data_IF_761221357858
#
_entry.id   IF_761221357858
#
_cell.length_a   1.000
_cell.length_b   1.000
_cell.length_c   1.000
_cell.angle_alpha   90.00
_cell.angle_beta   90.00
_cell.angle_gamma   90.00
#
_symmetry.space_group_name_H-M   'P 1'
#
loop_
_entity.id
_entity.type
_entity.pdbx_description
1 polymer ?
#
# COMPACT_ATOMS: atom_id res chain seq x y z
N UNK A 1 -15.86 2.31 -12.71
CA UNK A 1 -14.66 3.19 -12.77
C UNK A 1 -14.94 4.53 -12.54
N UNK A 2 -14.24 4.80 -12.01
CA UNK A 2 -14.59 6.71 -11.62
C UNK A 2 -13.05 7.10 -11.91
N UNK A 3 -13.04 8.10 -13.15
CA UNK A 3 -11.72 8.81 -13.31
C UNK A 3 -11.39 9.76 -12.51
N UNK A 4 -10.23 9.72 -12.26
CA UNK A 4 -9.68 10.81 -11.32
C UNK A 4 -8.58 11.71 -12.05
N UNK A 5 -8.47 12.94 -11.76
CA UNK A 5 -7.56 14.26 -12.57
C UNK A 5 -6.53 13.69 -12.31
N UNK A 6 -5.25 13.78 -12.85
CA UNK A 6 -4.02 13.05 -13.03
C UNK A 6 -3.64 11.29 -13.12
N UNK A 7 -2.44 11.20 -12.84
CA UNK A 7 -1.87 9.86 -13.10
C UNK A 7 -1.86 9.40 -11.41
N UNK A 8 -1.49 7.95 -11.47
CA UNK A 8 -1.36 7.24 -10.13
C UNK A 8 -1.67 7.27 -8.84
N UNK A 9 -3.56 7.04 -9.34
CA UNK A 9 -4.29 7.17 -8.21
C UNK A 9 -3.44 5.84 -7.05
N UNK A 10 -3.23 6.12 -6.20
CA UNK A 10 -1.75 4.54 -5.63
C UNK A 10 -2.59 4.23 -4.81
N UNK A 11 -3.28 4.44 -4.34
CA UNK A 11 -3.83 3.82 -2.40
C UNK A 11 -5.55 4.42 -2.53
N UNK A 12 -6.12 3.59 -2.03
CA UNK A 12 -7.49 4.23 -1.71
C UNK A 12 -8.08 4.17 -0.51
N UNK A 13 -9.10 4.90 0.05
CA UNK A 13 -9.36 4.73 1.48
C UNK A 13 -11.27 5.25 1.74
N UNK A 14 -12.07 4.76 1.76
CA UNK A 14 -12.95 5.59 2.34
C UNK A 14 -13.70 5.81 3.41
N UNK A 15 -14.25 6.86 3.52
CA UNK A 15 -14.59 7.43 4.68
C UNK A 15 -15.81 7.39 5.47
N UNK A 16 -15.72 7.64 6.52
CA UNK A 16 -16.72 7.13 7.19
C UNK A 16 -18.82 7.52 6.56
N UNK A 17 -18.23 8.68 6.04
CA UNK A 17 -19.70 9.12 5.26
C UNK A 17 -19.89 8.39 3.83
N UNK A 18 -18.62 7.22 3.31
CA UNK A 18 -19.00 6.82 2.23
C UNK A 18 -18.27 7.73 1.02
N UNK A 19 -17.76 8.75 1.39
CA UNK A 19 -16.77 9.15 0.30
C UNK A 19 -15.63 8.74 0.41
N UNK A 20 -14.93 8.52 -0.73
CA UNK A 20 -13.31 7.64 -1.03
C UNK A 20 -12.75 8.71 -1.38
N UNK A 21 -11.58 8.86 -0.98
CA UNK A 21 -10.24 9.65 -1.22
C UNK A 21 -9.04 8.55 -1.53
N UNK A 22 -8.32 9.17 -2.82
CA UNK A 22 -7.17 9.13 -3.16
C UNK A 22 -6.09 9.59 -3.34
N UNK A 23 -5.05 9.79 -3.39
CA UNK A 23 -3.88 10.54 -4.17
C UNK A 23 -3.37 9.85 -5.08
N UNK A 24 -3.04 11.27 -6.02
CA UNK A 24 -2.33 11.41 -7.51
C UNK A 24 -0.98 11.52 -7.36
N UNK A 25 0.00 11.42 -8.49
CA UNK A 25 1.68 11.06 -8.76
C UNK A 25 2.06 12.87 -8.50
N UNK A 26 1.11 13.71 -9.18
CA UNK A 26 1.00 14.98 -8.86
C UNK A 26 1.10 16.16 -7.30
N UNK A 27 1.04 14.84 -6.67
CA UNK A 27 0.60 15.44 -4.90
C UNK A 27 -0.43 16.16 -4.53
N UNK A 28 -1.38 15.69 -5.53
CA UNK A 28 -3.32 16.21 -5.44
C UNK A 28 -3.94 14.82 -4.48
N UNK A 29 -4.48 15.18 -3.50
CA UNK A 29 -5.25 14.38 -2.49
C UNK A 29 -6.83 14.82 -3.25
N UNK A 30 -7.57 13.47 -3.98
CA UNK A 30 -8.86 13.67 -4.34
C UNK A 30 -9.93 12.95 -3.19
N UNK A 31 -11.18 13.97 -2.91
CA UNK A 31 -12.22 13.27 -2.98
C UNK A 31 -12.93 12.95 -3.91
N UNK A 32 -14.04 11.38 -3.94
CA UNK A 32 -14.67 11.20 -4.78
C UNK A 32 -15.75 10.91 -4.51
N UNK A 33 -17.28 11.24 -4.69
CA UNK A 33 -18.58 10.66 -4.36
C UNK A 33 -19.31 9.30 -5.05
N UNK A 34 -18.75 8.42 -4.39
CA UNK A 34 -19.39 7.16 -5.13
C UNK A 34 -21.01 7.10 -5.79
N UNK A 35 -21.72 7.76 -5.72
CA UNK A 35 -22.81 8.16 -6.22
C UNK A 35 -23.13 8.63 -7.48
N UNK A 36 -22.19 10.03 -7.60
CA UNK A 36 -22.53 11.06 -8.14
C UNK A 36 -21.45 10.89 -9.13
N UNK A 37 -20.18 9.79 -8.79
CA UNK A 37 -19.09 10.22 -9.35
C UNK A 37 -18.45 11.68 -9.20
N UNK A 38 -18.38 12.52 -8.77
CA UNK A 38 -18.03 13.82 -8.70
C UNK A 38 -16.73 13.47 -8.20
N UNK A 39 -15.54 14.17 -8.77
CA UNK A 39 -14.30 13.90 -7.82
C UNK A 39 -14.01 15.90 -7.82
N UNK A 40 -13.47 15.99 -6.66
CA UNK A 40 -12.68 16.69 -5.63
C UNK A 40 -11.15 16.86 -5.43
N UNK A 41 -10.96 18.56 -5.21
CA UNK A 41 -9.78 18.38 -5.06
C UNK A 41 -9.73 18.75 -3.24
N UNK A 42 -9.12 17.80 -1.97
CA UNK A 42 -9.00 17.97 -0.77
C UNK A 42 -7.67 19.08 -0.27
N UNK A 43 -6.49 18.44 -1.03
CA UNK A 43 -5.72 19.11 -0.50
C UNK A 43 -4.27 19.00 -1.81
N UNK A 44 -3.40 19.36 -1.19
CA UNK A 44 -1.78 19.00 -2.42
C UNK A 44 -0.86 19.16 -1.31
N UNK A 45 -0.33 18.29 -1.50
CA UNK A 45 0.89 17.95 -0.45
C UNK A 45 2.58 18.48 -1.11
N UNK A 46 2.51 18.20 -2.44
CA UNK A 46 3.46 19.06 -3.36
C UNK A 46 4.82 17.95 -3.37
N UNK A 47 4.23 16.55 -2.62
CA UNK A 47 4.78 15.73 -3.00
C UNK A 47 4.51 14.18 -3.61
N UNK A 48 4.37 13.48 -3.36
CA UNK A 48 4.35 11.96 -3.71
C UNK A 48 3.29 11.38 -2.88
N UNK A 49 2.10 10.96 -2.80
CA UNK A 49 1.30 10.84 -1.93
C UNK A 49 1.14 8.59 -2.68
N UNK A 50 1.41 8.33 -1.47
CA UNK A 50 1.19 6.91 -2.04
C UNK A 50 0.18 6.43 -0.96
N UNK A 51 0.70 5.68 0.03
CA UNK A 51 -0.58 5.20 1.03
C UNK A 51 -1.72 6.18 1.68
N UNK A 52 -2.64 6.20 1.81
CA UNK A 52 -3.93 6.65 2.39
C UNK A 52 -4.53 5.83 3.59
N UNK A 53 -4.64 6.63 4.63
CA UNK A 53 -5.56 5.82 5.94
C UNK A 53 -6.16 7.06 6.33
N UNK A 54 -7.48 6.72 7.43
CA UNK A 54 -7.98 7.43 8.35
C UNK A 54 -7.32 7.73 9.53
N UNK A 55 -6.70 8.95 9.33
CA UNK A 55 -6.36 9.39 10.54
C UNK A 55 -6.91 9.08 12.08
N UNK A 56 -8.42 9.56 11.61
CA UNK A 56 -9.95 9.82 12.12
C UNK A 56 -10.86 10.91 11.46
N UNK A 57 -11.98 10.85 12.01
CA UNK A 57 -13.28 11.22 11.33
C UNK A 57 -13.12 12.34 10.18
N UNK A 58 -12.04 12.84 10.90
CA UNK A 58 -12.19 14.39 10.07
C UNK A 58 -10.42 14.62 9.47
N UNK A 59 -9.41 13.85 9.53
CA UNK A 59 -8.03 13.95 8.95
C UNK A 59 -8.12 12.59 8.29
N UNK A 60 -6.73 12.82 7.07
CA UNK A 60 -6.25 11.29 6.14
C UNK A 60 -4.89 11.16 6.95
N UNK A 61 -4.39 10.10 6.96
CA UNK A 61 -3.16 10.02 6.99
C UNK A 61 -2.21 9.60 5.82
N UNK A 62 -1.80 10.24 5.36
CA UNK A 62 -0.98 10.45 4.08
C UNK A 62 0.82 9.87 4.35
N UNK A 63 0.99 8.75 3.61
CA UNK A 63 2.40 8.39 3.37
C UNK A 63 2.80 8.81 2.18
N UNK A 64 3.63 10.31 1.94
CA UNK A 64 4.10 11.28 1.26
C UNK A 64 5.32 10.59 1.25
N UNK A 65 5.96 9.89 -0.15
CA UNK A 65 7.23 9.22 -0.65
C UNK A 65 8.71 10.33 -0.39
N UNK A 66 8.39 11.48 -0.68
CA UNK A 66 9.24 12.74 -0.44
C UNK A 66 9.18 13.16 0.75
N UNK A 67 7.69 13.44 1.50
CA UNK A 67 7.67 14.25 2.33
C UNK A 67 7.50 13.45 3.66
N UNK A 68 7.22 12.16 4.01
CA UNK A 68 7.25 11.76 4.74
C UNK A 68 5.30 11.35 5.58
N UNK A 69 5.26 11.19 7.03
CA UNK A 69 4.30 10.55 7.20
C UNK A 69 3.47 12.30 7.23
N UNK A 70 2.23 12.70 6.96
CA UNK A 70 1.56 13.72 6.85
C UNK A 70 -0.17 13.46 7.23
N UNK A 71 -0.34 14.45 7.96
CA UNK A 71 -1.55 14.72 8.33
C UNK A 71 -2.58 15.79 7.35
N UNK A 72 -3.82 15.17 7.21
CA UNK A 72 -4.75 16.25 6.29
C UNK A 72 -6.04 16.25 6.56
N UNK A 73 -5.86 17.46 6.80
CA UNK A 73 -7.25 17.97 7.97
C UNK A 73 -8.58 18.13 6.22
N UNK A 74 -9.39 17.32 6.51
CA UNK A 74 -10.77 17.06 5.01
C UNK A 74 -11.73 18.30 4.87
N UNK A 75 -11.48 19.23 6.01
CA UNK A 75 -12.52 20.70 6.13
C UNK A 75 -11.55 21.65 5.02
N UNK A 76 -10.02 22.19 6.10
CA UNK A 76 -9.45 23.12 5.26
C UNK A 76 -8.75 22.89 4.37
N UNK A 77 -8.03 21.40 4.15
CA UNK A 77 -7.16 21.38 3.52
C UNK A 77 -5.84 21.20 3.68
N UNK A 78 -5.96 21.81 4.67
CA UNK A 78 -4.49 21.92 5.49
C UNK A 78 -3.52 20.98 5.83
N UNK A 79 -2.04 20.95 6.10
CA UNK A 79 -1.11 20.02 5.89
C UNK A 79 -0.31 20.12 7.30
N UNK A 80 -0.30 19.18 7.80
CA UNK A 80 0.47 18.95 9.18
C UNK A 80 1.72 17.81 8.84
N UNK A 81 2.86 17.78 8.76
CA UNK A 81 3.87 17.13 9.13
C UNK A 81 3.89 16.22 10.15
N UNK A 82 3.78 14.73 10.61
CA UNK A 82 4.15 14.19 11.84
C UNK A 82 5.44 13.32 11.88
N UNK A 83 5.79 13.30 10.76
CA UNK A 83 6.99 12.38 10.67
C UNK A 83 7.92 12.90 8.89
N UNK A 84 9.19 13.69 9.17
CA UNK A 84 10.37 13.63 7.82
C UNK A 84 10.98 12.75 7.44
N UNK A 85 12.24 12.74 7.01
CA UNK A 85 13.40 12.43 6.99
C UNK A 85 13.43 10.67 6.66
N UNK A 86 12.34 10.19 5.82
CA UNK A 86 12.40 9.06 5.17
C UNK A 86 12.78 8.86 4.04
N UNK A 87 13.29 7.62 3.60
CA UNK A 87 13.87 7.34 2.13
C UNK A 87 12.77 7.01 1.24
N UNK A 88 11.84 6.82 1.78
CA UNK A 88 10.28 6.30 0.78
C UNK A 88 9.40 5.44 1.78
N UNK A 89 8.98 6.49 2.28
CA UNK A 89 7.03 6.22 3.09
C UNK A 89 6.98 6.28 1.83
N UNK A 90 5.84 4.81 2.37
CA UNK A 90 4.87 3.84 1.61
C UNK A 90 3.57 4.30 2.08
N UNK A 91 3.09 3.20 3.23
CA UNK A 91 1.83 3.28 3.36
C UNK A 91 1.44 3.06 5.19
N UNK A 92 0.61 2.72 5.65
CA UNK A 92 0.30 2.75 7.11
C UNK A 92 -1.01 2.16 7.54
N UNK A 93 -1.07 2.18 9.09
CA UNK A 93 -2.48 1.50 9.36
C UNK A 93 -2.34 2.42 10.81
N UNK A 94 -3.55 3.18 11.11
CA UNK A 94 -4.01 3.60 12.29
C UNK A 94 -4.60 2.57 13.60
N UNK A 95 -3.96 2.04 14.67
CA UNK A 95 -4.13 1.69 15.41
C UNK A 95 -5.42 2.59 16.30
N UNK A 96 -6.50 1.57 17.36
CA UNK A 96 -7.58 2.55 18.12
C UNK A 96 -7.33 3.52 18.58
N UNK A 97 -5.89 2.99 19.47
CA UNK A 97 -5.01 4.25 20.28
C UNK A 97 -3.98 4.80 20.06
N UNK A 98 -4.43 5.48 18.67
CA UNK A 98 -3.77 6.52 17.61
C UNK A 98 -2.07 5.97 17.26
N UNK A 99 -1.80 5.18 17.90
CA UNK A 99 -0.37 4.55 17.36
C UNK A 99 -0.96 4.52 15.78
N UNK A 100 0.52 4.90 15.03
CA UNK A 100 0.55 4.66 13.54
C UNK A 100 1.77 3.73 13.25
N UNK A 101 1.09 2.59 12.21
CA UNK A 101 2.30 1.73 11.98
C UNK A 101 2.62 2.16 10.53
N UNK A 102 3.56 1.75 9.95
CA UNK A 102 3.94 2.45 8.59
C UNK A 102 5.40 1.94 8.35
N UNK A 103 4.95 1.73 6.64
CA UNK A 103 6.35 1.04 6.35
C UNK A 103 7.59 2.44 5.70
N UNK A 104 8.46 2.27 6.03
CA UNK A 104 9.75 2.78 4.39
C UNK A 104 10.00 1.22 3.89
N UNK A 105 9.96 1.33 2.68
CA UNK A 105 10.24 0.53 1.66
C UNK A 105 11.53 0.13 1.62
N UNK A 106 12.38 1.04 1.48
CA UNK A 106 14.10 1.41 1.20
C UNK A 106 14.60 2.15 2.29
N UNK A 107 15.62 2.31 2.91
CA UNK A 107 16.98 2.73 3.22
C UNK A 107 18.00 3.13 1.94
N UNK A 108 17.66 2.56 1.22
CA UNK A 108 18.71 2.66 0.05
C UNK A 108 18.04 3.53 -1.04
N UNK A 109 17.22 2.95 -1.79
CA UNK A 109 16.45 3.71 -3.03
C UNK A 109 15.23 4.44 -2.57
N UNK A 110 15.22 5.59 -3.46
CA UNK A 110 13.34 6.32 -3.47
C UNK A 110 12.69 5.52 -3.94
N UNK A 111 11.70 6.30 -4.14
CA UNK A 111 10.63 6.10 -4.65
C UNK A 111 11.02 5.85 -6.32
N UNK A 112 11.40 7.05 -7.18
CA UNK A 112 11.45 6.92 -8.62
C UNK A 112 12.48 5.50 -8.65
N UNK A 113 13.19 4.83 -7.67
CA UNK A 113 14.20 3.45 -8.22
C UNK A 113 13.29 2.48 -7.72
N UNK A 114 12.43 2.63 -7.73
CA UNK A 114 11.53 1.49 -6.83
C UNK A 114 11.22 0.02 -7.71
N UNK A 115 11.91 -0.12 -9.43
CA UNK A 115 12.73 -1.27 -9.64
C UNK A 115 13.95 -1.92 -9.43
N UNK A 116 14.66 -1.01 -8.81
CA UNK A 116 16.21 -1.07 -8.15
C UNK A 116 15.56 -2.13 -7.15
N UNK A 117 15.03 -1.49 -6.24
CA UNK A 117 14.71 -2.11 -4.67
C UNK A 117 13.83 -3.48 -4.90
N UNK A 118 13.25 -3.84 -5.80
CA UNK A 118 12.50 -4.95 -6.30
C UNK A 118 13.24 -6.18 -6.77
N UNK A 119 14.80 -5.68 -7.72
CA UNK A 119 15.16 -6.56 -8.61
C UNK A 119 16.32 -6.98 -7.36
N UNK A 120 17.24 -5.55 -6.78
CA UNK A 120 18.42 -6.13 -5.83
C UNK A 120 18.20 -6.98 -4.36
N UNK A 121 16.76 -6.10 -4.62
CA UNK A 121 16.58 -7.46 -2.91
C UNK A 121 17.28 -6.63 -1.75
N UNK A 122 17.22 -5.31 -1.42
CA UNK A 122 18.35 -4.74 -0.37
C UNK A 122 18.08 -5.48 1.09
N UNK A 123 16.37 -6.09 1.51
CA UNK A 123 15.75 -5.67 2.36
C UNK A 123 16.35 -4.91 4.28
N UNK A 124 16.43 -3.49 3.23
CA UNK A 124 16.64 -2.29 4.20
C UNK A 124 15.41 -1.88 4.48
N UNK A 125 14.01 -2.61 3.77
CA UNK A 125 12.96 -2.07 4.48
C UNK A 125 12.66 -2.31 5.85
N UNK A 126 11.28 -1.04 6.57
CA UNK A 126 11.45 -1.47 7.50
C UNK A 126 9.99 -1.19 7.82
N UNK A 127 9.48 -1.93 8.82
CA UNK A 127 8.23 -1.94 9.96
C UNK A 127 8.09 -1.00 11.12
N UNK A 128 7.94 0.26 11.01
CA UNK A 128 7.74 1.46 12.36
C UNK A 128 6.76 1.32 12.74
N UNK A 129 6.42 2.16 13.81
CA UNK A 129 5.61 2.44 14.66
C UNK A 129 5.77 4.10 15.19
N UNK A 130 4.89 5.14 15.19
CA UNK A 130 4.70 6.11 15.89
C UNK A 130 3.63 6.02 17.01
N UNK A 131 3.96 6.06 18.03
CA UNK A 131 2.83 6.74 19.31
C UNK A 131 2.26 7.92 19.39
N UNK A 132 1.22 7.97 20.27
CA UNK A 132 0.91 9.35 20.27
C UNK A 132 1.59 10.16 20.87
N UNK A 133 3.08 10.36 21.68
CA UNK A 133 3.30 11.29 22.41
C UNK A 133 4.58 11.61 21.17
N UNK A 134 4.57 11.07 19.56
CA UNK A 134 5.35 11.22 18.67
C UNK A 134 6.82 10.62 18.46
N UNK A 135 6.52 9.35 19.41
CA UNK A 135 7.75 8.99 19.24
C UNK A 135 8.04 7.83 18.42
N UNK A 136 9.23 7.65 17.57
CA UNK A 136 9.00 6.78 16.55
C UNK A 136 10.13 5.13 16.76
N UNK A 137 9.59 4.42 16.61
CA UNK A 137 10.07 2.77 16.82
C UNK A 137 10.04 2.12 16.09
N UNK A 138 11.33 1.48 15.22
CA UNK A 138 11.20 0.39 14.72
C UNK A 138 10.61 -1.27 15.27
N UNK A 139 9.59 -1.91 14.16
CA UNK A 139 8.76 -3.32 14.85
C UNK A 139 9.47 -4.18 14.38
N UNK A 140 9.81 -4.16 12.75
CA UNK A 140 10.28 -5.28 12.11
C UNK A 140 11.23 -4.14 11.39
N UNK A 141 12.41 -5.19 11.05
CA UNK A 141 13.42 -4.86 9.76
C UNK A 141 13.81 -6.08 8.69
N UNK A 142 14.85 -5.48 8.07
CA UNK A 142 15.35 -6.41 6.65
C UNK A 142 14.14 -7.00 5.96
N UNK A 143 13.25 -6.24 5.92
CA UNK A 143 12.06 -6.43 4.81
C UNK A 143 12.82 -6.21 3.57
N UNK A 144 11.82 -7.18 2.52
CA UNK A 144 12.31 -6.81 1.39
C UNK A 144 11.02 -6.24 0.57
N UNK A 145 11.16 -4.74 0.41
CA UNK A 145 10.68 -3.50 -0.08
C UNK A 145 9.10 -3.97 0.65
N UNK A 146 9.35 -3.19 1.77
CA UNK A 146 8.31 -3.04 3.04
C UNK A 146 7.38 -2.28 2.16
N UNK A 147 6.08 -2.57 1.79
CA UNK A 147 5.33 -2.18 1.08
C UNK A 147 3.72 -2.23 1.94
N UNK A 148 2.66 -2.38 1.72
CA UNK A 148 1.11 -1.92 2.45
C UNK A 148 1.57 -2.56 4.17
N UNK A 149 0.72 -1.88 4.58
CA UNK A 149 0.83 -2.00 6.30
C UNK A 149 -1.28 -2.15 6.50
N UNK A 150 -1.24 -3.27 7.23
CA UNK A 150 -2.68 -3.41 7.74
C UNK A 150 -2.45 -4.32 9.36
N UNK A 151 -3.76 -3.95 10.16
CA UNK A 151 -4.03 -4.00 11.23
C UNK A 151 -4.75 -5.60 11.68
N UNK A 152 -4.69 -6.45 12.13
CA UNK A 152 -6.03 -7.35 12.32
C UNK A 152 -7.24 -6.63 13.00
N UNK A 153 -8.88 -6.61 12.47
CA UNK A 153 -9.21 -6.20 13.58
C UNK A 153 -9.74 -6.19 14.63
N UNK A 154 -9.08 -7.06 16.01
CA UNK A 154 -8.71 -7.06 16.79
C UNK A 154 -7.36 -6.75 17.22
N UNK A 155 -6.49 -6.22 16.42
CA UNK A 155 -5.46 -5.57 16.87
C UNK A 155 -4.35 -6.32 17.36
N UNK A 156 -4.96 -7.85 16.81
CA UNK A 156 -3.68 -8.47 17.77
C UNK A 156 -2.41 -8.96 17.01
N UNK A 157 -2.50 -8.32 15.76
CA UNK A 157 -1.25 -8.40 14.88
C UNK A 157 -1.13 -7.11 13.53
N UNK A 158 -0.08 -6.89 13.75
CA UNK A 158 0.43 -5.68 12.17
C UNK A 158 0.62 -6.77 11.35
N UNK A 159 -0.17 -6.56 9.65
CA UNK A 159 0.75 -7.31 8.94
C UNK A 159 1.48 -6.12 7.85
N UNK A 160 2.62 -6.91 7.57
CA UNK A 160 2.96 -5.78 6.03
C UNK A 160 3.89 -6.59 5.02
N UNK A 161 3.05 -5.66 3.69
CA UNK A 161 3.56 -6.55 2.79
C UNK A 161 4.71 -6.82 2.28
N UNK A 162 5.62 -7.37 2.03
CA UNK A 162 7.09 -7.95 1.36
C UNK A 162 7.24 -7.69 -0.39
N UNK A 163 6.81 -6.79 -0.99
CA UNK A 163 6.53 -6.91 -2.38
C UNK A 163 7.54 -8.05 -3.26
N UNK A 164 8.63 -7.59 -2.70
CA UNK A 164 10.07 -8.43 -3.92
C UNK A 164 10.27 -10.11 -3.15
N UNK A 165 9.64 -10.22 -2.14
CA UNK A 165 9.45 -11.82 -1.26
C UNK A 165 7.99 -12.39 -1.93
N UNK A 166 7.03 -11.40 -2.08
CA UNK A 166 5.77 -11.70 -2.09
C UNK A 166 5.14 -12.82 -1.14
N UNK A 167 5.47 -11.73 0.10
CA UNK A 167 5.17 -12.85 1.47
C UNK A 167 4.38 -11.52 2.01
N UNK A 168 3.44 -11.45 3.09
CA UNK A 168 3.21 -11.37 4.05
C UNK A 168 3.31 -11.57 5.23
N UNK A 169 4.53 -10.70 5.76
CA UNK A 169 4.84 -10.73 7.31
C UNK A 169 3.75 -10.38 8.24
N UNK A 170 3.70 -10.72 9.49
CA UNK A 170 2.59 -10.86 10.54
C UNK A 170 3.78 -10.23 11.18
N UNK A 171 3.73 -9.41 12.44
CA UNK A 171 3.95 -9.26 13.58
C UNK A 171 3.11 -8.84 14.91
N UNK A 172 3.40 -10.06 16.10
CA UNK A 172 2.33 -9.77 16.85
C UNK A 172 2.22 -8.89 18.16
N UNK A 173 1.00 -7.86 18.35
CA UNK A 173 1.03 -7.50 18.95
C UNK A 173 0.54 -7.79 20.72
N UNK A 174 0.38 -8.53 20.40
CA UNK A 174 -0.51 -8.63 21.73
C UNK A 174 -0.64 -10.33 21.52
N UNK A 175 -0.84 -11.08 23.32
CA UNK A 175 -0.87 -12.66 23.64
C UNK A 175 0.09 -13.13 23.49
N UNK A 176 0.28 -14.78 23.70
CA UNK A 176 1.47 -14.84 23.79
C UNK A 176 2.73 -15.20 22.79
N UNK A 177 2.40 -14.78 21.43
CA UNK A 177 3.18 -14.21 20.64
C UNK A 177 3.70 -12.92 20.63
N UNK A 178 2.83 -12.08 21.34
CA UNK A 178 3.58 -10.41 21.48
C UNK A 178 5.45 -10.24 21.02
N UNK A 179 5.24 -9.45 20.24
CA UNK A 179 6.89 -9.44 19.98
C UNK A 179 7.53 -10.39 19.13
N UNK A 180 7.11 -11.73 18.60
CA UNK A 180 7.71 -12.45 17.48
C UNK A 180 6.36 -12.07 16.14
N UNK A 181 7.09 -12.86 15.03
CA UNK A 181 7.27 -13.02 13.26
C UNK A 181 6.65 -14.27 13.09
N UNK A 182 5.76 -13.96 12.37
CA UNK A 182 5.94 -14.87 11.28
C UNK A 182 4.66 -14.34 9.94
N UNK A 183 4.28 -15.15 9.11
CA UNK A 183 3.81 -14.84 7.29
C UNK A 183 2.32 -15.06 7.53
N UNK A 184 1.52 -14.50 7.38
CA UNK A 184 0.38 -14.17 6.92
C UNK A 184 -0.35 -15.07 5.54
N UNK A 185 0.57 -14.98 4.89
CA UNK A 185 0.53 -15.37 3.58
C UNK A 185 2.29 -15.38 3.02
N UNK A 186 2.64 -16.43 2.30
CA UNK A 186 3.92 -16.96 1.63
C UNK A 186 3.63 -17.40 0.45
N UNK A 187 4.32 -17.27 -0.54
CA UNK A 187 4.36 -17.50 -1.87
C UNK A 187 3.63 -17.45 -2.88
N UNK A 188 2.94 -15.61 -2.94
CA UNK A 188 1.70 -15.09 -3.49
C UNK A 188 1.61 -15.26 -4.86
N UNK A 189 0.41 -15.50 -5.88
CA UNK A 189 0.59 -15.55 -6.97
C UNK A 189 1.03 -14.65 -7.91
N UNK A 190 1.65 -13.26 -7.05
CA UNK A 190 1.48 -11.81 -7.66
C UNK A 190 2.98 -11.11 -7.12
N UNK A 191 2.78 -9.83 -6.92
CA UNK A 191 3.51 -9.10 -6.45
C UNK A 191 2.56 -8.15 -5.54
N UNK A 192 2.50 -8.65 -3.67
CA UNK A 192 1.91 -7.13 -3.26
C UNK A 192 2.51 -6.30 -3.16
N UNK A 193 1.47 -5.39 -3.02
CA UNK A 193 1.42 -3.78 -3.04
C UNK A 193 0.77 -3.37 -1.74
N UNK A 194 0.02 -2.23 -1.66
CA UNK A 194 -0.85 -2.04 -0.49
C UNK A 194 -1.73 -3.58 -0.02
N UNK A 195 -2.06 -3.41 1.04
CA UNK A 195 -2.78 -4.19 2.04
C UNK A 195 -4.24 -3.20 2.84
N UNK A 196 -4.85 -3.69 3.27
CA UNK A 196 -5.92 -3.06 4.13
C UNK A 196 -6.78 -4.08 4.86
N UNK A 197 -7.20 -3.34 6.17
CA UNK A 197 -7.91 -4.51 6.75
C UNK A 197 -9.56 -3.80 5.94
N UNK A 198 -10.37 -4.80 5.25
CA UNK A 198 -12.09 -4.56 4.98
C UNK A 198 -12.84 -4.49 6.42
N UNK A 199 -13.94 -3.92 5.89
CA UNK A 199 -15.06 -3.58 6.97
C UNK A 199 -15.31 -5.55 7.13
N UNK A 200 -15.43 -6.11 6.24
CA UNK A 200 -15.64 -7.55 6.51
C UNK A 200 -14.36 -8.75 7.59
N UNK A 201 -13.21 -7.66 8.22
CA UNK A 201 -12.59 -7.61 9.01
C UNK A 201 -11.11 -9.00 8.83
N UNK A 202 -11.10 -9.03 7.22
CA UNK A 202 -9.91 -9.36 6.51
C UNK A 202 -9.57 -8.76 5.95
N UNK A 203 -7.92 -9.46 6.13
CA UNK A 203 -6.75 -8.46 5.42
C UNK A 203 -6.84 -8.73 3.87
N UNK A 204 -7.09 -7.58 3.14
CA UNK A 204 -7.39 -7.40 1.73
C UNK A 204 -5.74 -7.37 1.05
N UNK A 205 -5.86 -7.52 -0.37
CA UNK A 205 -4.25 -7.74 -1.14
C UNK A 205 -3.97 -7.19 -2.27
N UNK A 206 -3.33 -6.02 -2.44
CA UNK A 206 -3.31 -5.59 -3.96
C UNK A 206 -2.32 -6.95 -4.82
N UNK A 207 -2.38 -7.08 -5.79
CA UNK A 207 -1.09 -7.90 -6.62
C UNK A 207 -1.11 -6.86 -7.17
N UNK A 208 -0.10 -6.28 -7.78
CA UNK A 208 0.07 -5.05 -8.50
C UNK A 208 0.76 -5.64 -10.04
N UNK A 209 0.97 -7.01 -9.68
CA UNK A 209 1.93 -7.96 -11.25
C UNK A 209 1.61 -9.11 -10.97
N UNK A 210 1.72 -10.26 -12.11
CA UNK A 210 1.64 -11.39 -11.99
C UNK A 210 3.14 -11.80 -11.72
N UNK A 211 3.36 -12.73 -10.58
CA UNK A 211 5.00 -13.69 -10.65
C UNK A 211 5.23 -13.54 -12.45
N UNK A 212 6.67 -13.20 -11.97
CA UNK A 212 8.08 -13.08 -13.12
C UNK A 212 8.61 -13.76 -12.84
N UNK A 213 8.98 -15.21 -13.52
CA UNK A 213 10.26 -15.83 -13.26
C UNK A 213 11.36 -15.88 -13.83
N UNK A 214 11.88 -14.32 -14.56
CA UNK A 214 12.76 -13.58 -15.06
C UNK A 214 13.48 -12.86 -13.86
N UNK A 215 12.33 -11.91 -13.48
CA UNK A 215 12.71 -11.32 -12.73
C UNK A 215 12.90 -12.28 -10.55
N UNK A 216 12.28 -13.17 -10.73
CA UNK A 216 12.75 -14.31 -10.16
C UNK A 216 14.35 -15.10 -9.83
N UNK A 217 14.48 -15.20 -10.88
CA UNK A 217 15.75 -15.90 -11.36
C UNK A 217 16.86 -15.08 -11.38
N UNK A 218 16.57 -13.50 -12.12
CA UNK A 218 17.48 -12.52 -11.48
C UNK A 218 17.94 -12.06 -10.37
N UNK A 219 16.92 -12.23 -9.01
CA UNK A 219 17.05 -12.16 -7.48
C UNK A 219 17.60 -12.87 -6.79
N UNK A 220 17.74 -14.07 -7.64
CA UNK A 220 18.29 -15.66 -7.25
C UNK A 220 20.07 -15.33 -7.67
N UNK A 221 20.04 -14.40 -8.62
CA UNK A 221 21.78 -13.66 -8.89
C UNK A 221 22.82 -13.46 -7.78
N UNK A 222 24.07 -13.61 -8.01
CA UNK A 222 24.97 -12.25 -7.18
C UNK A 222 24.73 -10.55 -7.21
N UNK A 223 24.66 -9.68 -6.23
CA UNK A 223 24.10 -8.38 -6.05
C UNK A 223 24.84 -7.80 -7.01
N UNK A 224 25.64 -8.04 -7.64
CA UNK A 224 26.48 -7.46 -8.77
C UNK A 224 25.77 -7.58 -10.26
N UNK A 225 25.01 -9.04 -10.15
CA UNK A 225 24.48 -8.93 -11.45
C UNK A 225 23.01 -7.96 -11.24
N UNK A 226 22.07 -7.96 -10.20
CA UNK A 226 21.49 -7.65 -10.39
C UNK A 226 21.10 -5.80 -10.17
N UNK A 227 22.60 -5.58 -9.74
CA UNK A 227 22.82 -4.00 -9.87
C UNK A 227 23.18 -3.98 -11.18
N UNK A 228 23.68 -5.07 -11.85
CA UNK A 228 24.19 -4.97 -13.25
C UNK A 228 22.63 -3.99 -14.48
N UNK A 229 21.71 -5.05 -13.91
CA UNK A 229 20.37 -5.16 -14.65
C UNK A 229 20.11 -3.95 -14.13
N UNK A 230 19.65 -3.27 -13.04
CA UNK A 230 18.82 -1.98 -12.47
C UNK A 230 19.56 -1.27 -13.17
N UNK A 231 21.06 -0.77 -14.01
CA UNK A 231 21.91 0.14 -14.43
C UNK A 231 21.47 0.24 -15.94
N UNK A 232 20.62 -0.65 -16.63
CA UNK A 232 20.00 -0.53 -17.85
C UNK A 232 19.31 0.26 -17.98
N UNK A 233 18.91 1.13 -19.11
CA UNK A 233 18.25 2.39 -19.74
C UNK A 233 16.39 1.85 -19.05
N UNK A 234 15.82 2.42 -18.62
CA UNK A 234 14.50 2.53 -18.38
C UNK A 234 13.73 1.85 -19.49
N UNK A 235 13.85 2.37 -20.78
CA UNK A 235 13.53 2.43 -21.90
C UNK A 235 13.34 0.93 -22.61
N UNK A 236 14.53 0.15 -22.39
CA UNK A 236 14.88 -1.06 -22.55
C UNK A 236 14.72 -2.03 -21.71
N UNK A 237 14.44 -2.05 -20.12
CA UNK A 237 13.83 -2.59 -19.14
C UNK A 237 12.38 -2.79 -19.28
N UNK A 238 11.92 -4.11 -19.12
CA UNK A 238 10.56 -4.89 -19.69
C UNK A 238 9.43 -4.11 -18.26
N UNK A 239 8.58 -3.48 -18.96
CA UNK A 239 7.01 -3.33 -17.78
C UNK A 239 6.66 -4.48 -17.12
N UNK A 240 6.53 -4.06 -15.82
CA UNK A 240 5.23 -5.01 -15.39
C UNK A 240 4.04 -5.30 -16.07
N UNK A 241 3.63 -6.77 -15.74
CA UNK A 241 2.97 -7.46 -16.89
C UNK A 241 1.46 -7.14 -15.74
N UNK A 242 0.80 -6.72 -17.41
CA UNK A 242 -0.68 -6.21 -16.79
C UNK A 242 -1.36 -7.34 -16.08
N UNK A 243 -2.29 -7.08 -15.09
CA UNK A 243 -3.03 -7.88 -14.01
C UNK A 243 -3.85 -6.96 -13.17
N UNK A 244 -5.22 -7.31 -13.08
CA UNK A 244 -6.08 -6.86 -12.18
C UNK A 244 -6.50 -8.24 -11.53
N UNK A 245 -5.90 -8.49 -9.80
CA UNK A 245 -6.05 -9.45 -8.44
C UNK A 245 -5.75 -8.52 -7.72
N UNK A 246 -6.87 -9.12 -6.79
CA UNK A 246 -7.01 -9.05 -5.23
C UNK A 246 -7.70 -10.34 -4.24
N UNK A 247 -6.46 -10.10 -3.43
CA UNK A 247 -6.94 -11.44 -2.54
C UNK A 247 -7.29 -10.95 -0.89
N UNK A 248 -8.19 -11.90 -0.78
CA UNK A 248 -8.35 -11.70 1.15
C UNK A 248 -8.26 -12.82 2.15
N UNK A 249 -7.32 -12.47 3.40
CA UNK A 249 -7.00 -13.38 3.97
C UNK A 249 -7.60 -13.38 4.85
N UNK A 250 -8.06 -14.57 5.91
CA UNK A 250 -8.52 -14.56 7.10
C UNK A 250 -7.12 -14.31 8.30
N UNK A 251 -7.47 -13.72 9.34
CA UNK A 251 -6.46 -14.12 10.96
C UNK A 251 -5.42 -14.82 10.67
N UNK A 252 -5.73 -15.93 9.93
CA UNK A 252 -5.42 -17.60 10.31
C UNK A 252 -4.24 -17.69 9.23
N UNK A 253 -4.12 -16.87 8.16
CA UNK A 253 -3.77 -16.47 6.67
C UNK A 253 -4.52 -17.68 5.57
N UNK A 254 -5.34 -18.19 5.97
CA UNK A 254 -6.39 -18.80 4.87
C UNK A 254 -6.67 -17.82 4.23
N UNK A 255 -7.02 -18.06 2.56
CA UNK A 255 -7.41 -17.50 1.40
C UNK A 255 -8.92 -17.56 1.16
N UNK A 256 -9.72 -16.11 1.70
CA UNK A 256 -10.87 -16.47 1.23
C UNK A 256 -11.18 -15.99 0.41
N UNK A 257 -10.50 -14.81 -0.70
CA UNK A 257 -10.83 -14.36 -2.04
C UNK A 257 -9.80 -14.13 -2.29
N UNK A 258 -10.20 -14.51 -3.76
CA UNK A 258 -9.76 -14.14 -4.89
C UNK A 258 -10.23 -13.77 -6.30
N UNK A 259 -9.94 -12.51 -6.14
CA UNK A 259 -10.70 -11.62 -7.47
C UNK A 259 -9.91 -11.44 -8.31
N UNK A 260 -10.00 -11.54 -9.94
CA UNK A 260 -9.06 -11.01 -11.08
C UNK A 260 -10.61 -10.45 -11.61
N UNK A 261 -10.17 -9.27 -12.60
CA UNK A 261 -10.51 -8.78 -13.42
C UNK A 261 -9.75 -8.30 -14.31
N UNK A 262 -10.68 -7.71 -15.74
CA UNK A 262 -10.36 -7.54 -16.54
C UNK A 262 -8.73 -6.79 -17.22
N UNK A 263 -7.79 -6.98 -17.07
CA UNK A 263 -6.90 -6.02 -17.29
C UNK A 263 -6.26 -5.64 -18.64
N UNK A 264 -7.58 -5.31 -19.70
CA UNK A 264 -7.28 -4.36 -21.01
C UNK A 264 -8.29 -3.41 -20.41
N UNK A 265 -8.72 -3.16 -19.17
CA UNK A 265 -9.80 -2.11 -18.80
C UNK A 265 -9.18 -1.25 -17.55
N UNK A 266 -8.44 -1.94 -16.42
CA UNK A 266 -7.69 -1.41 -15.50
C UNK A 266 -6.61 -2.34 -15.23
N UNK A 267 -5.43 -2.17 -14.72
CA UNK A 267 -4.50 -2.60 -14.80
C UNK A 267 -3.29 -2.33 -13.49
N UNK A 268 -2.49 -2.87 -13.37
CA UNK A 268 -0.98 -2.56 -11.98
C UNK A 268 -2.55 -1.73 -10.68
N UNK A 269 -2.95 -2.87 -10.09
CA UNK A 269 -3.97 -2.50 -8.90
C UNK A 269 -2.63 -2.28 -7.94
N UNK A 270 -2.55 -1.48 -7.23
CA UNK A 270 -1.31 -0.91 -6.06
C UNK A 270 -2.51 -0.90 -4.94
N UNK A 271 -3.54 -0.02 -5.02
CA UNK A 271 -4.50 -0.23 -3.36
C UNK A 271 -5.57 -0.84 -3.84
N UNK A 272 -6.10 -1.58 -2.38
CA UNK A 272 -7.15 -2.85 -2.21
C UNK A 272 -8.00 -1.71 -0.46
N UNK A 273 -9.25 -1.39 -1.06
CA UNK A 273 -10.29 -1.02 0.28
C UNK A 273 -11.78 -2.27 0.01
N UNK A 274 -11.34 -3.17 0.60
CA UNK A 274 -13.05 -3.71 1.55
C UNK A 274 -14.26 -2.58 1.68
N UNK A 275 -15.08 -2.42 1.56
CA UNK A 275 -16.28 -1.34 2.57
C UNK A 275 -17.56 -1.61 2.13
N UNK A 276 -18.60 -2.54 3.01
CA UNK A 276 -19.72 -2.50 3.31
C UNK A 276 -19.78 -3.75 1.95
N UNK A 277 -19.12 -4.66 1.55
CA UNK A 277 -19.23 -5.52 0.39
C UNK A 277 -19.05 -5.32 -0.85
N UNK A 278 -18.52 -4.17 -0.85
CA UNK A 278 -17.64 -3.11 -1.85
C UNK A 278 -16.51 -3.39 -1.78
N UNK A 279 -15.57 -4.17 -2.89
CA UNK A 279 -14.06 -3.64 -3.29
C UNK A 279 -13.63 -2.75 -3.80
N UNK A 280 -12.92 -1.77 -3.44
CA UNK A 280 -12.30 -0.38 -4.37
C UNK A 280 -11.31 -0.78 -4.44
N UNK A 281 -10.76 -0.11 -5.74
CA UNK A 281 -9.56 -0.60 -6.12
C UNK A 281 -8.59 0.83 -6.91
N UNK A 282 -7.37 0.66 -6.42
CA UNK A 282 -6.71 1.97 -7.57
C UNK A 282 -5.35 1.53 -7.99
N UNK A 283 -5.02 2.67 -9.15
CA UNK A 283 -3.59 1.62 -10.03
C UNK A 283 -2.75 3.07 -9.72
N UNK A 284 -1.63 2.17 -9.52
CA UNK A 284 -0.26 3.06 -9.99
C UNK A 284 -0.12 3.51 -11.80
N UNK A 285 -0.69 3.27 -12.60
CA UNK A 285 -1.13 3.71 -13.86
C UNK A 285 -1.81 4.13 -14.73
N UNK A 286 -3.02 3.59 -13.95
CA UNK A 286 -4.43 4.23 -14.68
C UNK A 286 -5.11 5.40 -13.84
N UNK A 287 -5.29 6.45 -14.09
CA UNK A 287 -6.08 7.81 -14.13
C UNK A 287 -7.46 7.46 -13.32
N UNK A 288 -7.85 6.79 -12.55
CA UNK A 288 -9.23 6.25 -12.13
C UNK A 288 -9.10 5.12 -10.76
N UNK A 289 -10.29 5.52 -9.87
CA UNK A 289 -9.94 4.89 -8.98
C UNK A 289 -11.68 3.40 -10.11
N UNK A 290 -11.32 1.95 -9.36
CA UNK A 290 -12.18 0.76 -9.62
C UNK A 290 -13.13 0.47 -8.25
N UNK A 291 -14.27 0.28 -8.82
CA UNK A 291 -14.85 -0.73 -7.37
C UNK A 291 -15.51 -1.97 -8.04
N UNK A 292 -15.25 -2.87 -7.51
CA UNK A 292 -16.17 -4.19 -7.70
C UNK A 292 -17.21 -4.13 -6.61
N UNK A 293 -18.45 -3.78 -7.30
CA UNK A 293 -19.71 -3.50 -6.59
C UNK A 293 -20.33 -4.95 -6.13
N UNK A 294 -20.85 -5.00 -4.42
CA UNK A 294 -21.23 -6.64 -4.05
C UNK A 294 -22.50 -6.18 -4.94
N UNK A 295 -22.75 -7.08 -5.99
CA UNK A 295 -24.35 -7.66 -6.33
C UNK A 295 -25.07 -7.84 -5.09
N UNK A 296 -24.79 -8.14 -4.19
CA UNK A 296 -26.09 -9.32 -3.31
C UNK A 296 -27.08 -8.27 -3.78
N UNK A 297 -28.02 -9.52 -3.67
CA UNK A 297 -29.21 -9.61 -4.64
C UNK A 297 -30.17 -8.90 -3.67
#
# INVERSE_FOLDING_TARGET
MIAVPGHGAEDVVVGPDGSVYTGTEDGVIHRIDPVSGRVSRVADTGGRPLGIELLDPGRLLVCDAHLGLLAVDLASGSIEALLADMKFCNNAAVAADGTIYFSDSSAIHPVEEWRAEMVEVTRTGRLRKRDISGKVMTVEKDLAFANGVALAQDESFVAVAETALRTIVRHWLTGPRAGSRDYLAEDLPGYPDNISRGSDGLIWVALASPRDGLVERIQQGPLWLRRGVTRIPRSLQPGPKRTVRVQAYDNLGGLVHDLAGDQARFHMVTGVREHAGDVWMSSLHEPAVAVLKNSGG
#
